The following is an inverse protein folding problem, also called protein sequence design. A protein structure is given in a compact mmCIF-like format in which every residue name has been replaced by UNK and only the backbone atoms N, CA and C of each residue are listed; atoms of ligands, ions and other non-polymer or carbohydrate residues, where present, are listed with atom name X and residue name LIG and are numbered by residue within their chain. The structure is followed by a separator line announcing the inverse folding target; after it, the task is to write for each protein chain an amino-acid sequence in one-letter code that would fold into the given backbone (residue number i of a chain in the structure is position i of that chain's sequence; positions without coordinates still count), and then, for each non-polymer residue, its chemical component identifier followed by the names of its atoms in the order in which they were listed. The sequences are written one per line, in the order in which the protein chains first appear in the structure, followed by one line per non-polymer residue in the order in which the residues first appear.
data_IF_530969730281
#
_entry.id   IF_530969730281
#
_cell.length_a   1.000
_cell.length_b   1.000
_cell.length_c   1.000
_cell.angle_alpha   90.00
_cell.angle_beta   90.00
_cell.angle_gamma   90.00
#
_symmetry.space_group_name_H-M   'P 1'
#
loop_
_entity.id
_entity.type
_entity.pdbx_description
1 polymer ?
#
# COMPACT_ATOMS: atom_id res chain seq x y z
N UNK A 1 -31.10 -14.24 17.39
CA UNK A 1 -30.77 -14.26 16.37
C UNK A 1 -28.81 -14.68 16.71
N UNK A 2 -29.46 -15.97 16.43
CA UNK A 2 -27.70 -16.94 16.04
C UNK A 2 -26.81 -16.13 15.55
N UNK A 3 -25.56 -15.83 15.70
CA UNK A 3 -24.77 -15.52 15.49
C UNK A 3 -24.00 -16.50 14.76
N UNK A 4 -24.36 -16.49 13.42
CA UNK A 4 -23.80 -17.34 12.38
C UNK A 4 -22.32 -17.37 12.18
N UNK A 5 -21.57 -18.30 12.69
CA UNK A 5 -19.72 -17.76 12.72
C UNK A 5 -19.11 -18.97 11.88
N UNK A 6 -18.21 -18.52 11.16
CA UNK A 6 -17.59 -19.74 10.05
C UNK A 6 -16.92 -20.41 11.13
N UNK A 7 -17.39 -21.98 10.20
CA UNK A 7 -16.47 -23.39 10.97
C UNK A 7 -15.62 -23.29 9.76
N UNK A 8 -15.83 -23.68 8.36
CA UNK A 8 -15.04 -23.84 7.15
C UNK A 8 -14.94 -22.96 6.56
N UNK A 9 -13.45 -23.25 5.96
CA UNK A 9 -13.02 -22.09 5.03
C UNK A 9 -14.39 -22.39 3.78
N UNK A 10 -14.12 -20.92 3.27
CA UNK A 10 -15.18 -20.66 1.88
C UNK A 10 -14.13 -21.35 0.84
N UNK A 11 -15.04 -21.23 -0.46
CA UNK A 11 -14.65 -21.26 -1.86
C UNK A 11 -14.01 -20.46 -2.05
N UNK A 12 -13.13 -19.98 -2.82
CA UNK A 12 -12.82 -18.97 -3.76
C UNK A 12 -13.62 -18.04 -4.62
N UNK A 13 -13.69 -16.69 -4.50
CA UNK A 13 -14.30 -16.00 -5.38
C UNK A 13 -13.67 -15.91 -6.44
N UNK A 14 -12.27 -16.17 -6.88
CA UNK A 14 -11.63 -15.94 -8.09
C UNK A 14 -10.91 -17.44 -7.85
N UNK A 15 -11.37 -18.53 -8.56
CA UNK A 15 -10.23 -20.15 -8.40
C UNK A 15 -9.10 -19.74 -8.96
N UNK A 16 -9.30 -19.25 -10.07
CA UNK A 16 -7.18 -18.90 -10.66
C UNK A 16 -6.95 -17.91 -10.00
N UNK A 17 -5.80 -18.05 -9.58
CA UNK A 17 -4.69 -17.11 -8.87
C UNK A 17 -4.48 -16.05 -9.81
N UNK A 18 -4.40 -16.95 -11.16
CA UNK A 18 -4.28 -15.68 -11.96
C UNK A 18 -5.23 -14.63 -12.34
N UNK A 19 -6.32 -14.37 -12.00
CA UNK A 19 -7.53 -13.74 -12.02
C UNK A 19 -7.05 -12.74 -10.92
N UNK A 20 -6.26 -13.13 -10.03
CA UNK A 20 -6.05 -11.92 -9.17
C UNK A 20 -6.03 -10.89 -9.48
N UNK A 21 -6.67 -9.55 -8.89
CA UNK A 21 -6.20 -8.18 -9.42
C UNK A 21 -4.51 -7.85 -9.03
N UNK A 22 -4.24 -8.06 -7.65
CA UNK A 22 -2.76 -8.40 -7.07
C UNK A 22 -1.97 -8.84 -8.15
N UNK A 23 -2.27 -10.45 -8.66
CA UNK A 23 -1.43 -10.62 -9.31
C UNK A 23 -0.38 -10.32 -10.77
N UNK A 24 -2.07 -9.45 -11.52
CA UNK A 24 -1.84 -9.38 -12.33
C UNK A 24 -1.42 -8.21 -12.76
N UNK A 25 -1.32 -6.92 -11.68
CA UNK A 25 -0.85 -5.44 -11.16
C UNK A 25 0.84 -5.99 -11.03
N UNK A 26 0.92 -7.13 -10.54
CA UNK A 26 2.45 -7.27 -9.74
C UNK A 26 2.98 -8.08 -11.63
N UNK A 27 2.32 -8.72 -12.63
CA UNK A 27 2.91 -8.87 -14.10
C UNK A 27 3.14 -7.54 -14.68
N UNK A 28 2.49 -6.86 -14.92
CA UNK A 28 2.05 -5.42 -15.18
C UNK A 28 3.13 -4.29 -14.76
N UNK A 29 3.87 -4.75 -13.87
CA UNK A 29 4.53 -3.31 -12.15
C UNK A 29 4.95 -2.90 -13.62
N UNK A 30 6.19 -3.05 -14.37
CA UNK A 30 6.74 -2.10 -14.89
C UNK A 30 5.90 -0.85 -15.59
N UNK A 31 4.70 -0.84 -16.29
CA UNK A 31 3.87 -0.25 -16.79
C UNK A 31 3.24 0.45 -15.79
N UNK A 32 2.62 -0.49 -14.65
CA UNK A 32 2.30 0.23 -13.92
C UNK A 32 3.17 1.72 -13.10
N UNK A 33 3.81 1.28 -12.58
CA UNK A 33 4.97 2.07 -12.22
C UNK A 33 4.82 3.92 -12.68
N UNK A 34 5.33 3.45 -14.04
CA UNK A 34 5.21 4.02 -15.31
C UNK A 34 4.08 4.84 -15.11
N UNK A 35 3.10 4.71 -15.24
CA UNK A 35 1.94 4.89 -15.23
C UNK A 35 1.43 6.10 -14.03
N UNK A 36 1.91 5.39 -12.76
CA UNK A 36 1.56 5.72 -11.43
C UNK A 36 3.33 7.38 -11.84
N UNK A 37 3.73 6.86 -12.04
CA UNK A 37 4.66 8.24 -12.33
C UNK A 37 4.16 9.48 -13.34
N UNK A 38 3.52 9.32 -14.35
CA UNK A 38 2.74 9.96 -15.33
C UNK A 38 1.78 10.88 -14.51
N UNK A 39 1.27 10.09 -13.88
CA UNK A 39 -0.26 11.08 -13.21
C UNK A 39 0.25 11.01 -11.86
N UNK A 40 0.93 11.28 -10.86
CA UNK A 40 1.64 12.16 -10.37
C UNK A 40 1.96 12.88 -10.73
N UNK A 41 3.07 13.01 -11.44
CA UNK A 41 3.70 14.48 -12.64
C UNK A 41 2.45 15.29 -13.06
N UNK A 42 1.16 14.97 -13.14
CA UNK A 42 0.09 15.83 -13.96
C UNK A 42 -0.82 16.06 -12.43
N UNK A 43 -0.83 15.90 -11.35
CA UNK A 43 -1.36 15.59 -10.35
C UNK A 43 -0.58 17.20 -9.73
N UNK A 44 0.55 16.93 -9.49
CA UNK A 44 1.08 18.08 -8.82
C UNK A 44 1.58 19.00 -9.87
N UNK A 45 1.62 19.04 -11.03
CA UNK A 45 1.66 20.12 -12.27
C UNK A 45 0.31 21.00 -11.49
N UNK A 46 -1.08 20.19 -11.64
CA UNK A 46 -2.24 20.72 -11.66
C UNK A 46 -2.42 21.44 -10.31
N UNK A 47 -1.96 20.70 -9.19
CA UNK A 47 -1.98 21.71 -7.75
C UNK A 47 -0.97 22.81 -7.92
N UNK A 48 0.26 22.27 -8.18
CA UNK A 48 1.53 23.67 -8.66
C UNK A 48 0.46 24.76 -9.89
N UNK A 49 -0.26 25.02 -10.41
CA UNK A 49 -1.38 25.78 -11.30
C UNK A 49 -0.42 25.58 -12.63
N UNK A 50 0.49 24.31 -12.93
CA UNK A 50 1.42 25.57 -13.82
C UNK A 50 2.89 26.05 -13.76
N UNK A 51 2.46 26.67 -12.48
CA UNK A 51 3.03 28.09 -12.91
C UNK A 51 4.77 27.50 -12.16
N UNK A 52 5.66 27.81 -12.86
CA UNK A 52 7.32 27.69 -12.64
C UNK A 52 7.93 28.10 -11.41
N UNK A 53 7.24 28.81 -10.48
CA UNK A 53 7.38 29.44 -9.70
C UNK A 53 7.11 28.38 -7.81
N UNK A 54 6.16 28.25 -8.21
CA UNK A 54 5.58 27.48 -7.31
C UNK A 54 6.19 26.46 -7.66
N UNK A 55 6.18 25.82 -8.91
CA UNK A 55 6.84 23.93 -8.57
C UNK A 55 8.21 24.49 -8.50
N UNK A 56 9.38 24.98 -9.03
CA UNK A 56 10.60 25.64 -8.56
C UNK A 56 10.82 25.77 -6.51
N UNK A 57 9.86 25.86 -6.06
CA UNK A 57 9.56 26.02 -4.78
C UNK A 57 9.46 24.41 -3.99
N UNK A 58 8.37 23.58 -4.63
CA UNK A 58 8.12 22.81 -3.96
C UNK A 58 9.35 21.42 -4.29
N UNK A 59 9.79 21.90 -5.59
CA UNK A 59 11.42 21.15 -5.75
C UNK A 59 12.34 20.92 -4.82
N UNK A 60 12.54 22.77 -4.69
CA UNK A 60 13.22 22.69 -3.70
C UNK A 60 13.26 22.25 -2.43
N UNK A 61 12.04 22.60 -2.41
CA UNK A 61 11.84 22.14 -0.43
C UNK A 61 11.92 20.64 -0.70
N UNK A 62 11.25 19.69 -1.47
CA UNK A 62 11.80 18.27 -1.53
C UNK A 62 12.85 17.98 -1.46
N UNK A 63 13.97 18.63 -2.32
CA UNK A 63 15.62 18.10 -2.34
C UNK A 63 16.17 18.26 -1.02
N UNK A 64 15.52 20.13 -0.53
CA UNK A 64 15.82 20.08 1.11
C UNK A 64 15.81 19.22 2.70
N UNK A 65 14.09 18.92 1.95
CA UNK A 65 13.91 17.69 3.51
C UNK A 65 14.12 16.40 2.52
N UNK A 66 15.08 15.79 1.87
CA UNK A 66 15.45 14.12 1.13
C UNK A 66 16.74 14.61 1.62
N UNK A 67 17.60 15.50 1.48
CA UNK A 67 19.12 15.65 2.40
C UNK A 67 18.91 15.55 3.49
N UNK A 68 17.87 16.19 4.47
CA UNK A 68 18.32 16.54 5.70
C UNK A 68 18.07 14.89 6.23
N UNK A 69 16.86 14.25 5.53
CA UNK A 69 16.34 12.91 5.73
C UNK A 69 17.45 11.83 5.60
N UNK A 70 17.91 11.64 4.33
CA UNK A 70 19.45 11.00 4.34
C UNK A 70 20.05 11.16 5.21
N UNK A 71 20.87 12.23 5.55
CA UNK A 71 21.73 12.77 6.60
C UNK A 71 21.12 12.43 7.95
N UNK A 72 19.97 12.32 8.37
CA UNK A 72 19.74 12.67 9.48
C UNK A 72 19.49 10.86 10.20
N UNK A 73 18.57 10.32 9.49
CA UNK A 73 17.80 9.34 9.37
C UNK A 73 17.68 8.56 8.54
N UNK A 74 19.00 7.67 7.89
CA UNK A 74 18.21 6.71 6.33
C UNK A 74 17.87 5.66 7.10
N UNK A 75 16.75 4.80 6.13
CA UNK A 75 16.89 3.70 6.23
C UNK A 75 17.50 2.34 5.83
N UNK A 76 17.43 1.31 6.59
CA UNK A 76 18.09 0.81 5.89
C UNK A 76 17.84 -0.50 4.84
N UNK A 77 16.80 0.23 4.15
CA UNK A 77 15.81 -0.31 2.58
C UNK A 77 15.58 0.98 1.67
N UNK A 78 16.51 2.12 2.04
CA UNK A 78 17.15 3.00 1.24
C UNK A 78 17.84 2.30 0.23
N UNK A 79 17.40 2.96 -1.10
CA UNK A 79 18.38 2.82 -2.88
C UNK A 79 20.16 2.65 -2.31
N UNK A 80 20.50 2.02 -2.73
CA UNK A 80 21.97 2.57 -2.58
C UNK A 80 22.60 3.26 -3.36
N UNK A 81 22.05 4.03 -4.06
CA UNK A 81 21.59 5.53 -5.07
C UNK A 81 21.82 6.50 -4.67
N UNK A 82 20.82 6.46 -3.16
CA UNK A 82 19.94 7.44 -2.81
C UNK A 82 20.81 8.84 -2.87
N UNK A 83 22.54 8.61 -2.34
CA UNK A 83 22.94 9.99 -2.20
C UNK A 83 23.45 10.83 -3.76
N UNK A 84 23.66 9.77 -4.52
CA UNK A 84 23.83 10.56 -5.72
C UNK A 84 22.32 10.42 -6.39
N UNK A 85 21.31 10.52 -6.75
CA UNK A 85 20.35 10.51 -7.20
C UNK A 85 19.82 11.85 -6.74
N UNK A 86 19.87 12.48 -5.29
CA UNK A 86 19.46 13.54 -4.76
C UNK A 86 20.74 14.46 -5.12
N UNK A 87 22.09 14.16 -5.57
CA UNK A 87 23.00 14.74 -5.92
C UNK A 87 22.60 15.43 -7.06
N UNK A 88 22.47 14.66 -8.45
CA UNK A 88 21.77 14.95 -9.51
C UNK A 88 20.67 15.68 -9.55
N UNK A 89 19.79 15.31 -9.04
CA UNK A 89 18.54 16.56 -8.41
C UNK A 89 18.89 17.93 -8.10
N UNK A 90 20.17 17.78 -7.03
CA UNK A 90 20.35 19.17 -7.00
C UNK A 90 21.09 20.08 -7.95
N UNK A 91 22.05 19.44 -8.92
CA UNK A 91 22.43 19.90 -10.02
C UNK A 91 22.06 20.22 -11.10
N UNK A 92 20.92 19.27 -11.47
CA UNK A 92 19.62 19.66 -12.84
C UNK A 92 19.15 20.92 -12.02
N UNK A 93 18.64 21.10 -10.91
CA UNK A 93 17.79 22.30 -10.13
C UNK A 93 19.13 23.65 -10.35
N UNK A 94 20.10 23.43 -10.08
CA UNK A 94 20.96 24.55 -9.96
C UNK A 94 21.47 24.75 -11.60
N UNK A 95 21.50 23.96 -12.06
CA UNK A 95 21.38 24.53 -13.83
C UNK A 95 20.97 24.89 -14.39
N UNK A 96 19.17 24.90 -13.86
CA UNK A 96 17.85 25.53 -14.49
C UNK A 96 17.82 26.86 -13.66
N UNK A 97 18.09 27.18 -12.65
CA UNK A 97 18.06 28.22 -11.62
C UNK A 97 19.66 29.46 -12.22
N UNK A 98 20.70 28.90 -12.86
CA UNK A 98 21.60 29.57 -13.10
C UNK A 98 21.47 29.98 -14.81
N UNK A 99 20.72 29.41 -15.91
CA UNK A 99 20.57 29.87 -16.76
C UNK A 99 19.81 30.97 -16.95
N UNK A 100 20.71 32.03 -17.44
CA UNK A 100 20.02 33.84 -17.63
C UNK A 100 19.18 33.25 -19.31
N UNK A 101 18.07 34.07 -19.25
CA UNK A 101 17.87 34.35 -20.38
C UNK A 101 16.73 32.82 -21.14
N UNK A 102 16.43 32.10 -20.23
CA UNK A 102 14.91 31.30 -20.15
C UNK A 102 13.79 31.84 -20.47
N UNK A 103 13.27 31.47 -21.32
CA UNK A 103 11.72 31.41 -21.21
C UNK A 103 11.12 30.96 -19.73
N UNK A 104 9.86 31.51 -19.78
CA UNK A 104 9.09 30.89 -18.52
C UNK A 104 8.51 29.63 -18.88
N UNK A 105 8.12 29.31 -20.17
CA UNK A 105 8.14 28.16 -20.58
C UNK A 105 8.92 27.17 -21.25
N UNK A 106 10.59 27.29 -21.43
CA UNK A 106 11.40 26.44 -20.84
C UNK A 106 11.80 26.45 -19.62
N UNK A 107 12.20 26.78 -18.86
CA UNK A 107 11.65 26.86 -17.50
C UNK A 107 11.37 25.76 -16.67
N UNK A 108 10.03 26.01 -16.96
CA UNK A 108 8.69 25.28 -16.59
C UNK A 108 9.32 23.51 -17.23
N UNK A 109 9.52 23.61 -18.57
CA UNK A 109 9.65 22.16 -19.07
C UNK A 109 10.83 21.86 -18.48
N UNK A 110 11.87 22.57 -17.97
CA UNK A 110 13.01 21.64 -17.38
C UNK A 110 12.68 21.28 -16.31
N UNK A 111 12.33 22.40 -15.36
CA UNK A 111 11.53 21.60 -14.24
C UNK A 111 10.64 20.30 -13.54
N UNK A 112 9.95 20.33 -15.08
CA UNK A 112 8.33 19.09 -15.14
C UNK A 112 9.93 17.79 -15.86
N UNK A 113 10.91 17.71 -16.10
CA UNK A 113 11.92 16.90 -16.35
C UNK A 113 11.94 16.46 -15.03
N UNK A 114 12.98 17.34 -14.32
CA UNK A 114 13.20 17.01 -12.62
C UNK A 114 12.02 16.61 -11.72
N UNK A 115 10.79 16.70 -12.29
CA UNK A 115 9.27 16.25 -11.14
C UNK A 115 9.11 15.02 -12.01
N UNK A 116 9.48 14.52 -13.08
CA UNK A 116 8.87 13.25 -13.33
C UNK A 116 10.47 12.48 -12.78
N UNK A 117 11.24 12.79 -12.91
CA UNK A 117 12.48 11.86 -12.31
C UNK A 117 12.32 11.45 -10.95
N UNK A 118 11.82 12.50 -9.99
CA UNK A 118 11.60 12.65 -8.52
C UNK A 118 10.12 11.56 -8.63
N UNK A 119 9.19 12.07 -9.47
CA UNK A 119 7.91 10.77 -9.04
C UNK A 119 8.31 9.77 -9.67
N UNK A 120 9.03 9.23 -10.59
CA UNK A 120 9.52 8.25 -11.06
C UNK A 120 9.94 6.92 -10.27
N UNK A 121 11.07 7.82 -9.10
CA UNK A 121 12.45 7.11 -7.97
C UNK A 121 10.94 6.70 -6.97
N UNK A 122 9.73 8.20 -6.59
CA UNK A 122 9.03 7.44 -5.41
C UNK A 122 7.85 6.33 -6.00
N UNK A 123 7.20 6.44 -7.42
CA UNK A 123 6.58 4.97 -7.77
C UNK A 123 7.37 3.78 -7.54
N UNK A 124 8.72 3.84 -7.59
CA UNK A 124 9.31 2.57 -7.85
C UNK A 124 9.67 2.31 -6.36
N UNK A 125 9.80 3.02 -5.86
CA UNK A 125 9.99 2.84 -4.27
C UNK A 125 8.80 2.53 -3.19
N UNK A 126 7.31 3.17 -3.84
CA UNK A 126 6.45 2.85 -3.13
C UNK A 126 5.79 1.20 -3.74
N UNK A 127 5.63 1.10 -5.02
CA UNK A 127 5.49 0.08 -5.74
C UNK A 127 5.55 -1.33 -4.70
N UNK A 128 4.55 -2.27 -4.54
CA UNK A 128 4.51 -3.59 -4.18
C UNK A 128 5.55 -4.17 -5.07
N UNK A 129 6.21 -4.98 -4.53
CA UNK A 129 6.73 -6.39 -5.17
C UNK A 129 6.48 -7.83 -4.78
N UNK A 130 5.08 -7.68 -4.90
CA UNK A 130 4.26 -8.90 -4.98
C UNK A 130 4.62 -10.25 -6.02
N UNK A 131 4.94 -11.16 -4.74
CA UNK A 131 5.24 -12.24 -5.88
C UNK A 131 4.33 -13.95 -5.40
N UNK A 132 3.52 -14.21 -6.20
CA UNK A 132 2.79 -15.28 -6.15
C UNK A 132 3.24 -16.35 -5.34
N UNK A 133 4.51 -16.73 -5.97
CA UNK A 133 5.12 -17.95 -5.69
C UNK A 133 5.87 -18.27 -4.02
N UNK A 134 5.77 -17.24 -3.36
CA UNK A 134 6.11 -16.54 -1.98
C UNK A 134 4.92 -16.18 -0.98
N UNK A 135 3.39 -16.07 -1.91
CA UNK A 135 2.37 -15.76 -0.88
C UNK A 135 1.94 -17.25 -0.32
N UNK A 136 2.39 -18.18 -1.34
CA UNK A 136 1.49 -19.84 -0.57
C UNK A 136 2.30 -19.93 0.50
N UNK A 137 3.67 -20.26 0.67
CA UNK A 137 4.51 -19.72 1.30
C UNK A 137 4.35 -19.47 3.22
N UNK A 138 4.91 -18.17 2.56
CA UNK A 138 4.25 -16.76 3.56
C UNK A 138 3.23 -17.26 3.99
N UNK A 139 2.31 -17.43 3.87
CA UNK A 139 0.63 -17.28 4.43
C UNK A 139 0.63 -19.02 5.27
N UNK A 140 1.49 -20.09 4.54
CA UNK A 140 1.78 -20.92 5.67
C UNK A 140 2.34 -20.60 6.98
N UNK A 141 3.24 -20.36 6.53
CA UNK A 141 4.49 -19.83 7.52
C UNK A 141 3.45 -19.31 8.65
N UNK A 142 2.82 -17.95 8.13
CA UNK A 142 2.05 -17.40 9.17
C UNK A 142 0.95 -17.82 9.84
N UNK A 143 0.55 -18.79 9.28
CA UNK A 143 -0.45 -19.49 9.57
C UNK A 143 -0.13 -20.61 10.84
N UNK A 144 1.14 -21.36 10.65
CA UNK A 144 1.68 -22.05 11.65
C UNK A 144 2.25 -21.14 12.49
N UNK A 145 3.18 -20.44 12.21
CA UNK A 145 3.07 -19.19 13.76
C UNK A 145 2.43 -18.68 14.41
N UNK A 146 1.32 -18.20 14.20
CA UNK A 146 0.29 -17.67 14.58
C UNK A 146 -0.65 -18.82 15.13
N UNK A 147 -0.92 -20.09 15.01
CA UNK A 147 -1.25 -21.62 15.70
C UNK A 147 -0.42 -21.49 16.53
N UNK A 148 0.47 -21.74 16.23
CA UNK A 148 1.69 -21.95 17.49
C UNK A 148 2.23 -20.36 18.92
N UNK A 149 1.26 -19.20 18.43
CA UNK A 149 1.52 -18.30 19.41
C UNK A 149 0.06 -18.51 20.25
N UNK A 150 -1.01 -18.90 19.87
CA UNK A 150 -2.07 -19.36 20.56
C UNK A 150 -2.73 -20.37 21.02
N UNK A 151 -1.61 -21.37 20.80
CA UNK A 151 -1.55 -22.88 21.32
C UNK A 151 -0.05 -22.47 22.41
N UNK A 152 0.18 -21.77 23.10
CA UNK A 152 1.64 -21.60 23.74
C UNK A 152 1.45 -22.12 24.74
N UNK A 153 0.14 -21.70 25.37
CA UNK A 153 -0.21 -22.21 26.46
C UNK A 153 -0.20 -23.79 26.90
N UNK A 154 -0.54 -24.53 25.86
CA UNK A 154 -0.79 -25.94 25.83
C UNK A 154 0.38 -26.94 25.14
N UNK A 155 1.58 -25.94 24.83
CA UNK A 155 2.81 -26.96 24.50
C UNK A 155 3.23 -27.47 25.37
N UNK A 156 3.36 -28.97 25.45
CA UNK A 156 4.03 -29.52 26.67
C UNK A 156 5.04 -30.77 25.99
N UNK A 157 6.26 -30.17 26.23
CA UNK A 157 7.45 -30.78 25.02
C UNK A 157 7.61 -30.38 23.73
N UNK A 158 8.75 -30.92 23.04
CA UNK A 158 9.27 -30.65 21.82
C UNK A 158 8.38 -31.19 20.74
N UNK A 159 7.58 -32.71 21.11
CA UNK A 159 6.99 -32.89 20.12
C UNK A 159 4.98 -32.60 19.99
N UNK A 160 4.65 -32.12 21.01
CA UNK A 160 3.31 -31.27 20.42
C UNK A 160 3.75 -30.30 20.00
N UNK A 161 5.29 -29.40 19.86
CA UNK A 161 5.24 -28.40 19.08
C UNK A 161 4.70 -28.54 17.28
N UNK A 162 4.81 -29.80 17.23
CA UNK A 162 4.39 -30.42 15.77
C UNK A 162 2.95 -31.04 15.76
N UNK A 163 2.07 -31.02 16.67
CA UNK A 163 1.30 -31.63 16.89
C UNK A 163 -0.10 -30.88 16.08
N UNK A 164 -0.98 -30.99 15.43
CA UNK A 164 -2.12 -30.86 14.43
C UNK A 164 -2.96 -30.89 15.37
N UNK A 165 -3.27 -30.75 16.01
CA UNK A 165 -4.91 -30.88 17.13
C UNK A 165 -5.57 -29.52 17.20
N UNK A 166 -5.30 -28.42 16.86
CA UNK A 166 -6.26 -27.49 16.83
C UNK A 166 -5.39 -26.44 15.43
N UNK A 167 -6.89 -26.40 14.96
CA UNK A 167 -6.79 -25.36 13.58
C UNK A 167 -6.76 -23.83 14.16
N UNK A 168 -6.62 -23.43 13.61
CA UNK A 168 -7.10 -21.65 13.96
C UNK A 168 -8.83 -21.47 13.97
N UNK A 169 -9.54 -22.18 13.27
CA UNK A 169 -10.77 -21.85 13.42
C UNK A 169 -11.31 -22.45 14.27
N UNK A 170 -10.74 -23.62 15.34
CA UNK A 170 -11.30 -23.94 16.38
C UNK A 170 -11.31 -22.91 17.52
N UNK A 171 -10.11 -21.61 17.00
CA UNK A 171 -10.02 -20.53 18.47
C UNK A 171 -10.59 -19.10 17.89
N UNK A 172 -10.48 -18.91 16.80
CA UNK A 172 -10.76 -17.48 16.06
C UNK A 172 -12.59 -17.89 15.65
N UNK A 173 -13.49 -17.03 16.02
CA UNK A 173 -14.85 -17.38 15.53
C UNK A 173 -14.55 -15.81 15.10
N UNK A 174 -15.24 -16.16 13.45
CA UNK A 174 -15.64 -15.37 12.52
C UNK A 174 -16.74 -14.35 12.70
N UNK A 175 -17.38 -13.66 12.99
CA UNK A 175 -18.98 -13.18 12.95
C UNK A 175 -18.89 -12.21 12.03
N UNK A 176 -20.40 -11.93 11.79
CA UNK A 176 -21.22 -10.76 10.89
C UNK A 176 -21.42 -10.89 9.47
N UNK A 177 -21.33 -10.06 8.90
CA UNK A 177 -21.70 -10.27 7.34
C UNK A 177 -21.07 -10.59 6.38
N UNK A 178 -20.53 -11.99 6.65
CA UNK A 178 -19.57 -12.65 6.37
C UNK A 178 -19.91 -12.83 4.45
N UNK A 179 -21.19 -13.40 4.42
CA UNK A 179 -21.76 -13.53 3.09
C UNK A 179 -22.05 -12.23 2.49
N UNK A 180 -22.35 -11.00 2.67
CA UNK A 180 -22.00 -9.66 2.08
C UNK A 180 -21.22 -9.35 1.68
N UNK A 181 -20.20 -9.41 2.54
CA UNK A 181 -19.20 -8.96 2.42
C UNK A 181 -18.25 -9.96 0.49
N UNK A 182 -18.57 -11.31 0.95
CA UNK A 182 -17.96 -11.71 -0.52
C UNK A 182 -19.25 -11.56 -1.72
N UNK A 183 -20.15 -11.62 -0.98
CA UNK A 183 -20.87 -11.17 -2.59
C UNK A 183 -20.72 -9.51 -3.07
N UNK A 184 -20.19 -8.35 -1.80
CA UNK A 184 -19.54 -7.09 -2.47
C UNK A 184 -18.62 -7.28 -3.36
N UNK A 185 -17.40 -8.61 -3.01
CA UNK A 185 -16.26 -8.35 -3.38
C UNK A 185 -16.30 -9.07 -4.80
N UNK A 186 -17.29 -9.72 -5.53
CA UNK A 186 -17.89 -9.98 -7.01
C UNK A 186 -18.17 -9.23 -7.49
N UNK A 187 -18.64 -7.83 -6.71
CA UNK A 187 -19.66 -6.63 -7.34
C UNK A 187 -18.59 -5.36 -7.63
N UNK A 188 -17.80 -5.37 -6.72
CA UNK A 188 -16.41 -4.68 -7.08
C UNK A 188 -15.07 -5.05 -5.95
N UNK A 189 -15.07 -3.43 -6.09
CA UNK A 189 -13.32 -3.32 -5.52
C UNK A 189 -13.08 -3.05 -3.44
N UNK A 190 -13.10 -3.62 -2.48
CA UNK A 190 -13.08 -3.66 -1.32
C UNK A 190 -12.13 -2.59 -0.84
N UNK A 191 -12.86 -1.87 -0.12
CA UNK A 191 -11.55 -1.04 1.13
C UNK A 191 -11.99 -1.45 2.45
N UNK A 192 -11.20 -2.16 3.04
CA UNK A 192 -11.36 -2.55 4.47
C UNK A 192 -10.54 -1.70 5.26
N UNK A 193 -11.36 -1.25 6.45
CA UNK A 193 -10.98 -0.06 7.26
C UNK A 193 -11.14 -0.46 8.60
N UNK A 194 -10.45 -1.40 9.36
CA UNK A 194 -10.22 -2.05 10.58
C UNK A 194 -9.86 -1.06 11.94
N UNK A 195 -9.80 -1.13 12.95
CA UNK A 195 -9.70 -0.86 13.96
C UNK A 195 -8.09 -1.49 14.06
N UNK A 196 -7.03 -0.55 14.76
CA UNK A 196 -5.93 -0.94 14.66
C UNK A 196 -5.21 -1.00 16.22
N UNK A 197 -5.75 -1.99 16.90
CA UNK A 197 -4.63 -2.89 18.49
C UNK A 197 -3.85 -3.03 18.53
N UNK A 198 -3.37 -4.17 17.56
CA UNK A 198 -2.31 -4.83 17.96
C UNK A 198 -1.50 -5.08 16.44
N UNK A 199 0.18 -5.63 16.70
CA UNK A 199 0.89 -5.85 15.09
C UNK A 199 0.28 -7.53 14.44
N UNK A 200 -0.67 -8.12 15.54
CA UNK A 200 -0.95 -9.01 15.13
C UNK A 200 -2.28 -8.81 14.23
N UNK A 201 -2.53 -8.02 13.98
CA UNK A 201 -4.18 -7.35 13.01
C UNK A 201 -3.94 -7.74 11.96
N UNK A 202 -2.97 -7.21 11.56
CA UNK A 202 -2.80 -7.33 9.83
C UNK A 202 -2.74 -9.13 9.27
N UNK A 203 -1.87 -9.36 10.64
CA UNK A 203 -1.50 -11.48 10.37
C UNK A 203 -3.39 -11.85 10.24
N UNK A 204 -3.96 -11.47 11.30
CA UNK A 204 -5.56 -11.91 11.73
C UNK A 204 -6.46 -11.52 10.10
N UNK A 205 -6.48 -10.42 9.95
CA UNK A 205 -7.29 -9.68 8.94
C UNK A 205 -6.42 -10.71 7.95
N UNK A 206 -5.42 -11.26 7.55
CA UNK A 206 -4.63 -11.57 5.85
C UNK A 206 -5.26 -13.35 5.87
N UNK A 207 -5.21 -13.81 7.52
CA UNK A 207 -5.72 -14.84 8.00
C UNK A 207 -7.61 -15.24 7.10
N UNK A 208 -8.39 -14.13 8.14
CA UNK A 208 -9.84 -14.32 7.55
C UNK A 208 -10.28 -13.47 6.40
N UNK A 209 -9.27 -13.07 5.42
CA UNK A 209 -9.53 -12.85 3.89
C UNK A 209 -9.24 -13.84 3.26
N UNK A 210 -8.35 -14.90 3.70
CA UNK A 210 -7.84 -16.48 3.11
C UNK A 210 -8.89 -17.46 3.61
N UNK A 211 -9.69 -17.20 4.92
CA UNK A 211 -10.83 -18.16 5.39
C UNK A 211 -11.77 -17.64 4.41
N UNK A 212 -12.35 -16.48 4.25
CA UNK A 212 -13.24 -16.47 3.62
C UNK A 212 -13.36 -16.31 2.04
N UNK A 213 -12.12 -16.92 1.46
CA UNK A 213 -11.96 -17.10 -0.16
C UNK A 213 -11.94 -16.22 -0.17
N UNK A 214 -11.24 -14.89 -0.38
CA UNK A 214 -10.73 -13.67 -1.28
C UNK A 214 -9.58 -13.61 -1.39
N UNK A 215 -9.80 -13.19 -2.35
CA UNK A 215 -7.81 -12.93 -3.37
C UNK A 215 -7.08 -11.77 -1.87
N UNK A 216 -6.19 -11.93 -1.88
CA UNK A 216 -5.20 -11.21 -1.40
C UNK A 216 -5.42 -9.56 -1.69
N UNK A 217 -5.48 -8.96 -0.47
CA UNK A 217 -6.15 -7.30 0.01
C UNK A 217 -4.18 -6.95 -0.37
N UNK A 218 -3.88 -5.84 -0.88
CA UNK A 218 -2.99 -4.55 -1.09
C UNK A 218 -3.08 -3.53 0.46
N UNK A 219 -1.72 -3.52 0.92
CA UNK A 219 -1.96 -2.33 2.06
C UNK A 219 -0.81 -1.85 2.25
N UNK A 220 -0.67 -0.49 2.85
CA UNK A 220 0.77 0.54 3.23
C UNK A 220 1.13 0.06 4.19
N UNK A 221 2.27 -0.50 3.79
CA UNK A 221 3.03 -0.87 5.52
C UNK A 221 4.15 0.43 5.25
N UNK A 222 4.35 0.71 7.05
CA UNK A 222 5.49 1.48 7.07
C UNK A 222 6.86 0.93 6.81
N UNK A 223 7.90 2.10 6.13
CA UNK A 223 9.32 1.49 6.04
C UNK A 223 10.11 0.82 7.16
N UNK A 224 9.72 0.97 8.66
CA UNK A 224 10.07 0.36 9.66
C UNK A 224 10.33 -1.28 9.34
N UNK A 225 8.65 -1.91 9.16
CA UNK A 225 8.80 -3.38 8.80
C UNK A 225 9.57 -3.40 7.67
N UNK A 226 10.06 -2.88 7.03
CA UNK A 226 11.05 -3.15 5.50
C UNK A 226 12.42 -3.32 6.19
N UNK A 227 12.71 -2.97 7.59
CA UNK A 227 14.55 -2.71 7.62
C UNK A 227 15.02 -4.01 8.54
N UNK A 228 14.40 -5.01 8.47
CA UNK A 228 14.45 -6.34 8.43
C UNK A 228 14.21 -7.51 7.59
N UNK A 229 15.18 -7.64 6.74
CA UNK A 229 15.02 -8.20 6.12
C UNK A 229 14.03 -9.97 5.54
N UNK A 230 13.77 -10.39 6.92
CA UNK A 230 12.41 -11.52 6.78
C UNK A 230 11.44 -10.50 7.17
N UNK A 231 10.90 -9.45 7.81
CA UNK A 231 9.64 -8.71 7.62
C UNK A 231 9.61 -8.25 6.08
N UNK A 232 10.81 -7.73 5.48
CA UNK A 232 10.46 -7.47 3.84
C UNK A 232 10.16 -8.61 3.28
N UNK A 233 10.70 -9.71 3.66
CA UNK A 233 10.08 -10.58 2.74
C UNK A 233 8.80 -11.06 2.88
N UNK A 234 8.23 -10.95 4.37
CA UNK A 234 6.86 -11.42 4.48
C UNK A 234 5.95 -10.27 3.88
N UNK A 235 6.43 -8.83 3.56
CA UNK A 235 5.31 -8.17 3.37
C UNK A 235 5.59 -7.45 2.37
N UNK A 236 6.54 -7.61 1.60
CA UNK A 236 6.69 -8.01 -0.03
C UNK A 236 5.46 -9.48 -0.42
N UNK A 237 5.74 -10.50 -0.25
CA UNK A 237 4.79 -11.52 -0.56
C UNK A 237 3.33 -11.50 -0.48
N UNK A 238 2.96 -10.66 0.74
CA UNK A 238 1.79 -10.66 1.19
C UNK A 238 1.09 -9.26 0.25
N UNK A 239 1.75 -8.42 -0.60
CA UNK A 239 0.88 -7.27 -1.22
C UNK A 239 1.42 -6.15 -0.52
N UNK A 240 2.17 -5.90 0.47
CA UNK A 240 2.03 -4.66 1.36
C UNK A 240 2.97 -3.55 0.03
N UNK A 241 2.71 -2.58 -0.15
CA UNK A 241 3.57 -1.12 -0.58
C UNK A 241 3.88 -0.21 0.80
N UNK A 242 5.44 0.43 0.15
CA UNK A 242 5.62 1.17 0.94
C UNK A 242 5.73 2.29 1.47
N UNK A 243 5.48 2.19 2.45
CA UNK A 243 4.80 3.86 3.22
C UNK A 243 6.24 4.49 3.81
N UNK A 244 6.12 5.49 3.26
CA UNK A 244 7.66 6.40 4.48
C UNK A 244 7.10 7.50 5.01
N UNK A 245 6.73 7.38 6.66
CA UNK A 245 6.15 8.20 7.21
C UNK A 245 6.92 9.52 7.69
N UNK A 246 7.89 9.63 7.21
CA UNK A 246 8.64 10.34 7.35
C UNK A 246 8.91 11.44 5.94
N UNK A 247 8.92 10.90 4.54
CA UNK A 247 8.96 11.71 3.41
C UNK A 247 7.17 12.57 3.79
N UNK A 248 7.31 14.14 4.12
CA UNK A 248 6.22 14.88 3.93
C UNK A 248 5.84 15.56 3.06
N UNK A 249 6.47 15.48 2.02
CA UNK A 249 7.14 16.68 0.75
C UNK A 249 5.80 16.44 -0.30
N UNK A 250 5.29 16.65 -0.75
CA UNK A 250 4.31 17.13 -2.25
C UNK A 250 3.93 15.97 -3.10
N UNK A 251 5.43 15.93 -3.63
CA UNK A 251 5.63 15.10 -4.58
C UNK A 251 5.55 13.62 -4.05
N UNK A 252 6.12 13.42 -2.84
CA UNK A 252 5.94 12.09 -2.14
C UNK A 252 4.53 11.33 -1.69
N UNK A 253 3.59 12.67 -1.47
CA UNK A 253 2.37 12.31 -0.94
C UNK A 253 1.37 11.90 -1.96
N UNK A 254 1.52 12.97 -3.23
CA UNK A 254 0.87 12.72 -4.06
C UNK A 254 1.04 11.52 -4.99
N UNK A 255 2.15 11.52 -5.19
CA UNK A 255 2.38 9.60 -5.60
C UNK A 255 2.33 9.01 -4.73
N UNK A 256 2.27 8.58 -3.55
CA UNK A 256 1.42 7.61 -2.68
C UNK A 256 -0.07 7.52 -3.19
N UNK A 257 -0.46 8.75 -3.17
CA UNK A 257 -2.47 9.02 -3.42
C UNK A 257 -2.69 8.28 -4.96
N UNK A 258 -1.59 8.75 -5.51
CA UNK A 258 -1.70 8.09 -7.15
C UNK A 258 -1.59 6.52 -7.25
N UNK A 259 -0.83 6.36 -6.25
CA UNK A 259 -0.65 4.61 -6.82
C UNK A 259 -1.88 4.16 -5.84
N UNK A 260 -2.46 4.35 -4.68
CA UNK A 260 -3.35 3.74 -3.51
C UNK A 260 -4.43 3.85 -4.36
N UNK A 261 -5.06 5.02 -4.82
CA UNK A 261 -6.00 5.18 -6.26
C UNK A 261 -6.29 4.09 -7.07
N UNK A 262 -5.05 4.50 -7.85
CA UNK A 262 -5.21 3.69 -9.54
C UNK A 262 -4.77 1.72 -8.80
N UNK A 263 -4.09 1.61 -7.88
CA UNK A 263 -4.17 0.26 -7.67
C UNK A 263 -5.83 0.01 -7.12
N UNK A 264 -6.86 0.53 -6.25
CA UNK A 264 -8.14 0.14 -5.96
C UNK A 264 -8.67 0.52 -7.69
N UNK A 265 -8.69 1.23 -8.17
CA UNK A 265 -9.49 1.08 -9.76
C UNK A 265 -8.61 0.02 -10.70
N UNK A 266 -8.07 -0.43 -10.35
CA UNK A 266 -7.63 -1.82 -11.19
C UNK A 266 -7.98 -2.71 -10.85
N UNK A 267 -8.73 -3.06 -8.98
CA UNK A 267 -9.16 -3.68 -8.45
C UNK A 267 -8.83 -4.34 -7.76
N UNK A 268 -7.79 -3.97 -7.06
CA UNK A 268 -6.88 -4.44 -5.96
C UNK A 268 -7.88 -4.58 -4.87
N UNK A 269 -8.10 -5.09 -4.01
CA UNK A 269 -8.99 -5.07 -2.64
C UNK A 269 -7.89 -4.53 -2.01
N UNK A 270 -8.34 -3.31 -0.80
CA UNK A 270 -7.16 -2.90 0.12
C UNK A 270 -7.47 -2.68 1.15
N UNK A 271 -6.49 -2.58 2.25
CA UNK A 271 -6.54 -2.15 3.47
C UNK A 271 -5.59 -1.41 4.02
N UNK A 272 -6.37 -0.78 4.75
CA UNK A 272 -5.55 0.58 5.42
C UNK A 272 -5.92 0.67 6.85
N UNK A 273 -5.24 0.82 8.04
CA UNK A 273 -5.64 1.60 9.16
C UNK A 273 -6.19 3.04 9.52
N UNK A 274 -7.19 3.56 9.48
CA UNK A 274 -7.23 4.62 9.45
C UNK A 274 -6.65 5.48 10.87
N UNK A 275 -6.43 4.64 12.06
CA UNK A 275 -5.98 5.33 13.03
C UNK A 275 -4.41 5.94 12.72
N UNK A 276 -3.69 5.20 11.73
CA UNK A 276 -2.15 5.27 11.10
C UNK A 276 -1.22 4.63 12.54
N UNK A 277 -1.78 4.57 13.74
CA UNK A 277 -0.57 4.16 14.80
C UNK A 277 -1.99 3.08 15.30
N UNK A 278 -1.40 2.30 16.18
CA UNK A 278 -2.21 1.15 16.93
C UNK A 278 -2.53 1.69 18.30
N UNK A 279 -3.92 1.71 18.61
CA UNK A 279 -4.29 1.72 20.04
C UNK A 279 -3.76 1.34 20.97
N UNK A 280 -3.07 1.78 21.85
CA UNK A 280 -2.63 0.98 23.36
C UNK A 280 -3.53 1.18 24.19
N UNK A 281 -4.27 1.70 24.12
CA UNK A 281 -5.13 2.18 25.54
C UNK A 281 -6.79 1.01 24.99
N UNK A 282 -6.73 0.54 23.63
CA UNK A 282 -7.54 -0.67 23.35
C UNK A 282 -8.85 0.33 23.06
N UNK A 283 -8.49 1.33 23.03
CA UNK A 283 -10.24 2.70 23.27
C UNK A 283 -10.17 2.40 21.03
N UNK A 284 -11.07 3.01 20.73
CA UNK A 284 -11.32 3.25 19.46
C UNK A 284 -10.14 4.36 18.81
N UNK A 285 -9.86 4.34 17.80
CA UNK A 285 -9.26 5.88 17.43
C UNK A 285 -10.19 7.03 17.18
N UNK A 286 -9.82 8.30 18.04
CA UNK A 286 -10.34 9.19 18.29
C UNK A 286 -10.03 10.40 16.89
N UNK A 287 -8.79 9.83 16.21
CA UNK A 287 -8.54 11.09 14.95
C UNK A 287 -8.53 9.76 13.88
N UNK A 288 -8.76 9.89 12.87
CA UNK A 288 -8.78 8.82 11.52
C UNK A 288 -7.86 10.22 10.38
N UNK A 289 -6.95 9.56 10.09
CA UNK A 289 -6.10 9.69 8.47
C UNK A 289 -7.09 9.27 7.65
N UNK A 290 -7.39 10.61 7.32
CA UNK A 290 -8.13 10.13 5.62
C UNK A 290 -6.99 10.33 4.54
N UNK A 291 -6.20 10.56 4.67
CA UNK A 291 -5.38 10.88 3.34
C UNK A 291 -5.43 9.66 2.44
N UNK A 292 -5.23 8.29 3.09
CA UNK A 292 -5.61 7.20 2.15
C UNK A 292 -6.97 6.99 1.88
N UNK A 293 -7.48 7.06 2.44
CA UNK A 293 -9.34 6.85 2.70
C UNK A 293 -9.72 7.68 1.42
N UNK A 294 -9.43 8.70 1.45
CA UNK A 294 -9.80 9.47 0.49
C UNK A 294 -9.44 9.03 -1.05
N UNK A 295 -8.65 8.21 -1.55
CA UNK A 295 -8.01 7.87 -2.22
C UNK A 295 -9.30 6.73 -3.37
N UNK A 296 -10.23 6.35 -1.86
CA UNK A 296 -11.40 5.20 -2.14
C UNK A 296 -12.55 6.04 -2.87
N UNK A 297 -12.61 7.18 -2.80
CA UNK A 297 -13.81 7.96 -3.16
C UNK A 297 -13.05 8.60 -4.49
N UNK A 298 -11.42 9.00 -4.57
CA UNK A 298 -11.40 9.75 -5.71
C UNK A 298 -11.45 8.71 -6.62
N UNK A 299 -11.22 7.07 -6.68
CA UNK A 299 -11.33 5.84 -7.37
C UNK A 299 -12.34 5.97 -7.80
N UNK A 300 -13.28 6.01 -6.95
CA UNK A 300 -15.05 5.88 -7.72
C UNK A 300 -15.21 7.12 -8.36
N UNK A 301 -15.03 8.43 -8.06
CA UNK A 301 -15.39 9.72 -8.55
C UNK A 301 -15.02 9.02 -10.53
N UNK A 302 -13.45 9.07 -10.62
CA UNK A 302 -12.93 8.49 -11.91
C UNK A 302 -13.36 7.49 -12.58
N UNK A 303 -14.10 6.43 -12.15
CA UNK A 303 -14.64 5.28 -12.51
C UNK A 303 -16.33 5.95 -13.42
N UNK A 304 -16.72 6.71 -11.96
CA UNK A 304 -18.10 7.33 -13.31
C UNK A 304 -17.45 8.09 -13.73
N UNK A 305 -16.83 9.10 -14.22
CA UNK A 305 -16.50 10.19 -15.25
C UNK A 305 -15.75 9.09 -16.41
N UNK A 306 -15.24 7.69 -16.37
CA UNK A 306 -15.03 7.53 -17.32
C UNK A 306 -15.71 6.65 -18.20
N UNK A 307 -17.21 6.65 -17.71
CA UNK A 307 -18.74 6.25 -17.92
C UNK A 307 -18.51 4.36 -17.62
N UNK A 308 -17.61 3.81 -16.86
CA UNK A 308 -17.70 2.39 -16.83
C UNK A 308 -18.73 2.19 -15.58
N UNK A 309 -19.84 1.95 -16.67
CA UNK A 309 -20.80 1.63 -15.28
C UNK A 309 -20.67 0.28 -15.03
N UNK A 310 -19.46 -0.52 -15.08
CA UNK A 310 -19.98 -2.17 -14.94
C UNK A 310 -20.14 -2.00 -13.41
N UNK A 311 -20.44 -3.05 -12.85
CA UNK A 311 -20.75 -3.43 -11.42
C UNK A 311 -19.17 -3.56 -10.84
N UNK A 312 -18.26 -4.11 -11.76
CA UNK A 312 -16.50 -4.00 -11.27
C UNK A 312 -15.79 -2.87 -10.80
N UNK A 313 -16.51 -1.62 -11.58
CA UNK A 313 -16.40 -0.45 -11.36
C UNK A 313 -16.66 0.41 -9.52
N UNK A 314 -17.71 -0.59 -9.09
CA UNK A 314 -17.64 -0.21 -7.65
C UNK A 314 -16.60 -0.37 -6.81
N UNK A 315 -16.66 0.82 -5.69
CA UNK A 315 -16.01 0.22 -4.66
C UNK A 315 -16.37 0.92 -2.96
N UNK A 316 -16.75 -0.65 -2.46
CA UNK A 316 -17.29 -0.61 -1.49
C UNK A 316 -16.30 -0.01 -0.05
N UNK A 317 -16.98 0.38 0.57
CA UNK A 317 -15.53 0.79 1.73
C UNK A 317 -16.23 0.07 2.89
N UNK A 318 -15.64 -1.08 3.86
CA UNK A 318 -16.02 -1.85 5.04
C UNK A 318 -15.54 -1.96 6.33
#
# INVERSE_FOLDING_TARGET
LEEKYIKHRYAPILPSKNEWPVVKLARERKEFVKKISDLSEKRILDLTGNNHDILKEELETTLYREKLRIKQNPWAVDPDDENEFWGEVKHSLLQVNAESGLTKANRLKQYKSVLHRITSRYAEEIASNFKHTHYKFTRSVVQFGFSRLLNAARVKGFRSIFSTQFSLQDKIQITGETDQLRDLATKGTIVMVPTHFSNLDSILIGWIISVMGLPPFIYGAGLNLFNISIFAYFMNALGAYKVDRRKKNLMYLETLKTYSKESIQYGCHSLFFPGGTRSRSGMIESKVKLGLLSTAIEAQRANYQTGTQDISAKIFVV
#
